data_IF_873019743884
#
_entry.id   IF_873019743884
#
_cell.length_a   1.000
_cell.length_b   1.000
_cell.length_c   1.000
_cell.angle_alpha   90.00
_cell.angle_beta   90.00
_cell.angle_gamma   90.00
#
_symmetry.space_group_name_H-M   'P 1'
#
loop_
_entity.id
_entity.type
_entity.pdbx_description
1 polymer ?
#
# COMPACT_ATOMS: atom_id res chain seq x y z
N UNK A 1 0.55 -83.82 -14.02
CA UNK A 1 1.36 -84.38 -15.43
C UNK A 1 2.42 -83.01 -15.62
N UNK A 2 3.53 -83.06 -15.02
CA UNK A 2 4.39 -83.08 -15.97
C UNK A 2 4.82 -82.03 -17.37
N UNK A 3 5.18 -80.81 -17.17
CA UNK A 3 6.32 -80.77 -18.07
C UNK A 3 7.48 -79.52 -17.84
N UNK A 4 8.62 -79.48 -17.15
CA UNK A 4 10.05 -78.98 -17.44
C UNK A 4 9.99 -78.90 -18.72
N UNK A 5 11.29 -77.54 -18.95
CA UNK A 5 12.07 -77.36 -19.84
C UNK A 5 12.75 -76.04 -19.82
N UNK A 6 13.81 -75.40 -19.07
CA UNK A 6 14.98 -75.50 -19.36
C UNK A 6 15.04 -74.29 -20.64
N UNK A 7 15.85 -73.34 -20.15
CA UNK A 7 17.20 -72.93 -20.80
C UNK A 7 16.94 -71.79 -21.79
N UNK A 8 17.97 -70.61 -21.42
CA UNK A 8 19.01 -70.25 -22.26
C UNK A 8 19.07 -69.07 -21.56
N UNK A 9 20.71 -68.88 -20.77
CA UNK A 9 21.67 -68.10 -20.44
C UNK A 9 22.04 -66.71 -21.59
N UNK A 10 21.58 -65.81 -21.54
CA UNK A 10 22.86 -64.57 -22.19
C UNK A 10 22.96 -63.45 -21.63
N UNK A 11 24.45 -63.64 -21.12
CA UNK A 11 25.03 -62.52 -20.34
C UNK A 11 25.31 -61.22 -21.69
N UNK A 12 24.56 -59.81 -21.07
CA UNK A 12 24.78 -58.71 -21.50
C UNK A 12 25.41 -57.89 -20.68
N UNK A 13 26.69 -57.30 -21.35
CA UNK A 13 27.67 -56.41 -20.30
C UNK A 13 26.88 -55.16 -19.87
N UNK A 14 26.33 -55.17 -18.59
CA UNK A 14 26.17 -53.50 -18.02
C UNK A 14 27.74 -52.71 -18.57
N UNK A 15 27.77 -51.85 -18.91
CA UNK A 15 28.29 -50.56 -19.08
C UNK A 15 27.81 -49.60 -17.75
N UNK A 16 28.65 -49.39 -16.72
CA UNK A 16 28.25 -48.26 -16.00
C UNK A 16 28.54 -46.99 -16.42
N UNK A 17 27.66 -45.98 -17.28
CA UNK A 17 27.83 -44.77 -16.98
C UNK A 17 27.59 -44.31 -15.39
N UNK A 18 28.83 -43.76 -14.96
CA UNK A 18 29.09 -42.61 -14.09
C UNK A 18 28.15 -41.42 -14.08
N UNK A 19 27.21 -41.08 -13.23
CA UNK A 19 26.61 -39.60 -13.44
C UNK A 19 27.30 -39.17 -12.28
N UNK A 20 28.20 -38.11 -12.29
CA UNK A 20 29.20 -37.20 -11.50
C UNK A 20 27.63 -36.53 -10.72
N UNK A 21 27.46 -36.67 -9.36
CA UNK A 21 26.83 -35.12 -8.79
C UNK A 21 27.54 -34.37 -8.59
N UNK A 22 26.89 -33.50 -9.46
CA UNK A 22 27.56 -31.79 -9.03
C UNK A 22 27.14 -31.25 -7.75
N UNK A 23 28.16 -31.78 -6.83
CA UNK A 23 28.05 -30.62 -5.45
C UNK A 23 27.67 -29.06 -5.55
N UNK A 24 26.26 -29.14 -5.85
CA UNK A 24 25.93 -27.29 -5.54
C UNK A 24 26.08 -27.35 -4.72
N UNK A 25 27.47 -26.33 -3.87
CA UNK A 25 27.23 -25.71 -2.72
C UNK A 25 26.17 -24.65 -2.81
N UNK A 26 25.46 -24.93 -1.47
CA UNK A 26 24.38 -23.62 -1.48
C UNK A 26 25.12 -22.06 -1.54
N UNK A 27 24.80 -21.15 -2.12
CA UNK A 27 25.38 -19.93 -2.60
C UNK A 27 24.76 -19.27 -1.15
N UNK A 28 25.86 -18.58 -0.55
CA UNK A 28 25.84 -17.91 1.02
C UNK A 28 25.03 -16.75 0.37
N UNK A 29 24.10 -16.18 1.41
CA UNK A 29 23.17 -15.48 1.28
C UNK A 29 23.89 -14.12 1.17
N UNK A 30 23.65 -13.18 0.38
CA UNK A 30 24.15 -12.02 0.40
C UNK A 30 24.29 -11.32 1.76
N UNK A 31 25.48 -10.61 2.64
CA UNK A 31 25.03 -9.84 3.77
C UNK A 31 24.00 -8.87 3.43
N UNK A 32 23.39 -8.87 4.27
CA UNK A 32 22.11 -7.72 4.62
C UNK A 32 22.87 -6.51 4.71
N UNK A 33 22.57 -5.99 3.34
CA UNK A 33 22.71 -4.16 3.22
C UNK A 33 22.04 -3.51 4.18
N UNK A 34 22.63 -3.37 5.42
CA UNK A 34 21.74 -2.16 6.46
C UNK A 34 21.46 -0.95 5.51
N UNK A 35 20.14 -1.53 5.54
CA UNK A 35 19.25 -0.20 4.44
C UNK A 35 19.41 1.14 5.53
N UNK A 36 19.89 1.68 4.42
CA UNK A 36 19.77 3.26 5.10
C UNK A 36 18.32 3.85 5.44
N UNK A 37 18.27 4.98 6.52
CA UNK A 37 17.31 4.96 7.06
C UNK A 37 16.50 5.57 5.70
N UNK A 38 15.36 5.20 5.66
CA UNK A 38 14.63 6.17 4.34
C UNK A 38 14.14 6.83 4.77
N UNK A 39 14.42 7.50 3.50
CA UNK A 39 14.48 8.90 3.44
C UNK A 39 13.49 9.83 3.94
N UNK A 40 12.24 8.76 4.11
CA UNK A 40 10.56 9.45 4.28
C UNK A 40 10.58 8.86 5.58
N UNK A 41 11.60 8.87 6.61
CA UNK A 41 11.31 8.94 7.71
C UNK A 41 11.82 10.19 8.83
N UNK A 42 11.90 11.11 7.72
CA UNK A 42 12.08 12.63 8.20
C UNK A 42 11.31 13.36 7.25
N UNK A 43 10.41 13.89 7.64
CA UNK A 43 9.35 14.79 7.00
C UNK A 43 9.61 16.47 6.28
N UNK A 44 10.80 16.93 7.12
CA UNK A 44 11.55 18.06 6.69
C UNK A 44 12.40 18.09 5.97
N UNK A 45 12.38 16.60 5.27
CA UNK A 45 13.65 16.63 4.14
C UNK A 45 12.64 16.66 2.98
N UNK A 46 11.08 16.23 3.03
CA UNK A 46 10.14 16.14 1.69
C UNK A 46 9.47 16.85 1.27
N UNK A 47 10.26 18.41 1.03
CA UNK A 47 9.93 19.32 0.01
C UNK A 47 9.77 19.77 -0.54
N UNK A 48 9.65 19.09 -1.77
CA UNK A 48 9.20 19.19 -3.09
C UNK A 48 8.12 19.74 -3.00
N UNK A 49 8.45 20.73 -4.58
CA UNK A 49 6.88 21.13 -5.12
C UNK A 49 7.05 20.09 -6.43
N UNK A 50 5.29 19.86 -6.42
CA UNK A 50 4.86 18.57 -7.42
C UNK A 50 4.98 19.06 -8.99
N UNK A 51 5.18 18.51 -9.98
CA UNK A 51 4.58 19.36 -11.20
C UNK A 51 3.03 19.01 -11.37
N UNK A 52 2.71 19.97 -12.17
CA UNK A 52 1.13 20.34 -12.09
C UNK A 52 0.30 19.73 -12.60
N UNK A 53 0.70 18.53 -13.10
CA UNK A 53 -0.02 17.39 -13.63
C UNK A 53 1.06 15.66 -13.03
N UNK A 54 0.93 14.63 -12.51
CA UNK A 54 1.40 13.79 -12.16
C UNK A 54 0.89 12.60 -12.07
N UNK A 55 1.14 11.43 -12.49
CA UNK A 55 0.38 9.81 -11.58
C UNK A 55 1.09 9.15 -11.09
N UNK A 56 0.75 8.48 -10.25
CA UNK A 56 1.09 7.50 -8.84
C UNK A 56 0.42 6.40 -9.39
N UNK A 57 1.36 5.22 -9.10
CA UNK A 57 0.58 3.70 -9.25
C UNK A 57 0.66 3.69 -7.93
N UNK A 58 -0.23 2.66 -7.44
CA UNK A 58 -0.41 1.83 -6.60
C UNK A 58 -0.42 0.23 -6.63
N UNK A 59 0.75 -0.25 -6.30
CA UNK A 59 0.37 -2.29 -6.08
C UNK A 59 -0.41 -2.23 -4.94
N UNK A 60 -1.16 -2.82 -5.15
CA UNK A 60 -1.85 -3.69 -3.54
C UNK A 60 -2.15 -5.21 -3.40
N UNK A 61 -2.65 -5.33 -2.30
CA UNK A 61 -3.02 -7.23 -2.20
C UNK A 61 -4.46 -6.95 -3.12
N UNK A 62 -4.64 -6.46 -3.85
CA UNK A 62 -5.76 -6.68 -4.62
C UNK A 62 -5.61 -6.42 -6.13
N UNK A 63 -4.47 -6.07 -6.84
CA UNK A 63 -3.92 -5.37 -7.73
C UNK A 63 -3.44 -4.01 -8.10
N UNK A 64 -3.59 -3.67 -8.92
CA UNK A 64 -2.90 -2.23 -8.97
C UNK A 64 -3.99 -0.96 -9.44
N UNK A 65 -3.48 0.29 -9.09
CA UNK A 65 -4.67 1.15 -9.81
C UNK A 65 -3.46 2.26 -9.23
N UNK A 66 -4.07 3.80 -10.72
CA UNK A 66 -3.50 4.62 -11.10
C UNK A 66 -4.10 6.35 -10.58
N UNK A 67 -3.84 6.79 -9.78
CA UNK A 67 -4.39 8.26 -8.91
C UNK A 67 -3.71 9.64 -10.06
N UNK A 68 -4.16 9.83 -10.53
CA UNK A 68 -3.53 10.90 -11.48
C UNK A 68 -3.78 12.14 -10.27
N UNK A 69 -3.15 12.86 -10.16
CA UNK A 69 -3.25 14.38 -9.57
C UNK A 69 -2.79 15.27 -10.57
N UNK A 70 -3.74 16.29 -9.57
CA UNK A 70 -4.01 17.91 -10.41
C UNK A 70 -3.44 18.84 -9.32
N UNK A 71 -2.14 19.22 -9.07
CA UNK A 71 -1.76 20.17 -8.22
C UNK A 71 -2.54 21.79 -8.15
N UNK A 72 -3.27 21.99 -9.07
CA UNK A 72 -4.28 23.49 -9.36
C UNK A 72 -5.36 23.13 -8.09
N UNK A 73 -5.59 21.94 -7.92
CA UNK A 73 -6.85 21.49 -7.08
C UNK A 73 -6.60 21.79 -5.68
N UNK A 74 -5.23 21.49 -5.24
CA UNK A 74 -5.14 21.25 -3.78
C UNK A 74 -3.52 21.31 -3.66
N UNK A 75 -2.39 22.64 -3.52
CA UNK A 75 -1.63 22.58 -4.09
C UNK A 75 -0.36 22.24 -3.03
N UNK A 76 -0.92 22.22 -1.52
CA UNK A 76 -0.27 21.75 -0.65
C UNK A 76 -0.19 20.35 -0.33
N UNK A 77 -1.77 19.92 -0.57
CA UNK A 77 -1.90 18.57 -0.44
C UNK A 77 -0.95 17.54 -1.74
N UNK A 78 -1.08 18.09 -2.98
CA UNK A 78 -0.46 17.33 -3.81
C UNK A 78 0.93 17.10 -3.57
N UNK A 79 1.89 18.42 -3.10
CA UNK A 79 3.40 18.47 -2.81
C UNK A 79 3.11 17.66 -1.48
N UNK A 80 3.00 17.30 -0.88
CA UNK A 80 2.69 16.51 0.49
C UNK A 80 2.71 15.00 -0.53
N UNK A 81 1.54 14.77 -0.93
CA UNK A 81 1.38 13.57 -1.67
C UNK A 81 2.44 13.12 -2.72
N UNK A 82 2.69 14.12 -3.22
CA UNK A 82 4.25 13.77 -4.14
C UNK A 82 5.04 13.07 -3.55
N UNK A 83 5.53 14.06 -2.85
CA UNK A 83 7.11 13.56 -1.74
C UNK A 83 6.83 12.57 -1.27
N UNK A 84 5.47 11.96 -0.77
CA UNK A 84 5.15 10.67 0.04
C UNK A 84 5.80 9.51 -1.26
N UNK A 85 5.18 9.74 -2.21
CA UNK A 85 5.05 8.57 -3.22
C UNK A 85 6.64 8.20 -3.82
N UNK A 86 7.29 9.30 -4.17
CA UNK A 86 8.64 9.64 -4.40
C UNK A 86 9.53 9.08 -3.60
N UNK A 87 9.42 9.04 -2.24
CA UNK A 87 10.01 8.73 -0.74
C UNK A 87 9.82 7.34 -0.47
N UNK A 88 8.67 6.76 -1.19
CA UNK A 88 8.57 5.04 -0.98
C UNK A 88 7.82 4.74 0.31
N UNK A 89 6.95 6.15 0.88
CA UNK A 89 6.48 5.84 2.25
C UNK A 89 5.05 4.86 1.92
N UNK A 90 4.86 4.49 1.12
CA UNK A 90 3.42 3.73 1.00
C UNK A 90 3.78 2.21 0.94
N UNK A 91 4.97 1.84 1.51
CA UNK A 91 5.27 0.52 1.40
C UNK A 91 4.72 -0.44 2.81
N UNK A 92 4.07 -1.49 2.56
CA UNK A 92 3.03 -1.94 3.78
C UNK A 92 2.24 -1.67 4.65
N UNK A 93 1.49 0.04 3.87
CA UNK A 93 0.20 0.71 4.38
C UNK A 93 -0.73 0.33 3.88
N UNK A 94 -1.84 -0.14 5.45
CA UNK A 94 -3.02 -0.87 5.27
C UNK A 94 -4.00 0.42 4.60
N UNK A 95 -5.30 -0.38 4.45
CA UNK A 95 -6.32 0.57 4.13
C UNK A 95 -7.31 0.18 5.39
N UNK A 96 -7.01 0.52 6.51
CA UNK A 96 -7.35 0.59 7.58
C UNK A 96 -8.75 0.69 8.02
N UNK A 97 -9.19 1.34 7.60
CA UNK A 97 -10.80 1.88 7.82
C UNK A 97 -11.09 1.97 6.09
N UNK A 98 -12.08 1.27 5.59
CA UNK A 98 -13.04 0.83 4.47
C UNK A 98 -14.90 0.61 4.83
N UNK A 99 -15.20 1.83 4.05
CA UNK A 99 -16.65 1.47 4.53
C UNK A 99 -16.84 1.56 2.88
N UNK A 100 -18.06 0.25 2.77
CA UNK A 100 -18.54 0.04 1.24
C UNK A 100 -19.82 1.02 1.45
N UNK A 101 -19.92 1.92 0.07
CA UNK A 101 -20.77 3.51 0.23
C UNK A 101 -20.67 4.43 0.90
N UNK A 102 -18.81 4.80 0.82
CA UNK A 102 -18.86 5.61 1.52
C UNK A 102 -16.85 5.74 1.33
N UNK A 103 -16.02 5.35 1.81
CA UNK A 103 -14.65 5.52 1.19
C UNK A 103 -13.43 4.81 1.95
N UNK A 104 -12.53 3.81 1.36
CA UNK A 104 -11.37 3.89 1.69
C UNK A 104 -10.11 5.16 2.16
N UNK A 105 -9.96 4.49 3.11
CA UNK A 105 -8.83 5.41 4.34
C UNK A 105 -7.50 4.70 4.56
N UNK A 106 -6.12 5.40 4.11
CA UNK A 106 -4.90 4.63 4.42
C UNK A 106 -4.29 5.78 4.62
N UNK A 107 -3.07 5.63 4.47
CA UNK A 107 -2.12 6.39 4.99
C UNK A 107 -1.27 6.50 6.54
N UNK A 108 -1.68 5.81 7.47
CA UNK A 108 -0.93 5.72 8.80
C UNK A 108 0.23 4.76 8.47
N UNK A 109 1.63 4.88 8.38
CA UNK A 109 2.48 3.83 8.40
C UNK A 109 3.00 2.78 9.06
N UNK A 110 3.03 1.70 8.67
CA UNK A 110 2.83 0.16 9.68
C UNK A 110 3.98 0.43 11.00
N UNK A 111 4.89 0.56 10.43
CA UNK A 111 6.00 1.27 11.65
C UNK A 111 5.59 2.55 12.13
N UNK A 112 6.01 2.19 13.44
CA UNK A 112 5.56 3.47 14.38
C UNK A 112 6.08 3.86 14.84
N UNK A 113 7.62 4.34 14.13
CA UNK A 113 8.40 5.07 14.40
C UNK A 113 8.41 6.16 13.22
N UNK A 114 8.24 5.94 12.34
CA UNK A 114 7.56 6.78 11.02
C UNK A 114 6.54 7.60 11.27
N UNK A 115 5.30 6.69 11.92
CA UNK A 115 3.61 7.11 12.01
C UNK A 115 4.03 8.38 13.08
N UNK A 116 4.98 8.14 14.54
CA UNK A 116 5.51 9.27 15.22
C UNK A 116 5.90 10.27 14.59
N UNK A 117 6.73 10.02 13.60
CA UNK A 117 7.40 11.70 12.92
C UNK A 117 6.70 12.07 12.10
N UNK A 118 5.92 11.47 11.80
CA UNK A 118 4.38 11.97 10.59
C UNK A 118 3.21 12.77 11.21
N UNK A 119 3.19 12.52 12.68
CA UNK A 119 1.75 12.87 13.51
C UNK A 119 1.87 14.21 13.86
N UNK A 120 2.91 15.13 13.69
CA UNK A 120 3.14 16.94 13.81
C UNK A 120 3.09 16.82 12.46
N UNK A 121 4.13 16.54 11.46
CA UNK A 121 3.71 17.20 10.05
C UNK A 121 2.62 17.80 9.27
N UNK A 122 2.11 18.52 9.73
CA UNK A 122 0.77 18.79 9.68
C UNK A 122 1.04 19.74 8.04
N UNK A 123 0.38 20.65 7.47
CA UNK A 123 -0.13 20.56 6.24
C UNK A 123 -1.12 21.89 6.41
N UNK A 124 -0.87 22.99 5.81
CA UNK A 124 -1.95 24.34 5.45
C UNK A 124 -3.23 23.32 4.70
N UNK A 125 -4.55 23.56 4.92
CA UNK A 125 -5.68 23.14 4.28
C UNK A 125 -5.63 24.18 2.93
N UNK A 126 -5.82 23.70 1.90
CA UNK A 126 -5.93 24.23 0.75
C UNK A 126 -7.92 24.53 0.50
N UNK A 127 -8.18 25.45 -0.52
CA UNK A 127 -9.60 25.57 -0.78
C UNK A 127 -10.11 24.34 -1.75
N UNK A 128 -11.34 23.89 -1.45
CA UNK A 128 -11.97 23.16 -1.94
C UNK A 128 -12.20 24.16 -3.22
N UNK A 129 -12.03 22.93 -4.65
CA UNK A 129 -12.02 23.35 -5.61
C UNK A 129 -12.62 22.22 -7.09
N UNK A 130 -13.25 21.01 -6.15
CA UNK A 130 -13.46 20.03 -6.98
C UNK A 130 -14.22 19.44 -5.95
N UNK A 131 -15.19 18.49 -6.39
CA UNK A 131 -16.03 17.77 -5.32
C UNK A 131 -15.83 16.15 -5.02
N UNK A 132 -16.10 15.81 -4.09
CA UNK A 132 -15.66 14.62 -3.70
C UNK A 132 -16.66 13.50 -4.14
N UNK A 133 -16.28 13.12 -5.47
CA UNK A 133 -16.90 12.47 -6.36
C UNK A 133 -16.17 11.20 -6.23
N UNK A 134 -16.70 9.99 -6.75
CA UNK A 134 -16.14 8.74 -6.54
C UNK A 134 -14.60 8.17 -7.78
N UNK A 135 -13.96 8.00 -7.11
CA UNK A 135 -12.43 7.68 -7.56
C UNK A 135 -11.71 8.89 -6.87
N UNK A 136 -12.16 9.66 -6.67
CA UNK A 136 -11.45 10.83 -5.74
C UNK A 136 -10.57 10.74 -4.98
N UNK A 137 -9.66 11.35 -4.87
CA UNK A 137 -9.09 10.80 -3.76
C UNK A 137 -8.57 12.70 -2.87
N UNK A 138 -8.89 12.29 -1.09
CA UNK A 138 -8.67 13.32 -0.72
C UNK A 138 -8.04 13.33 0.65
N UNK A 139 -7.52 14.48 1.45
CA UNK A 139 -7.18 14.08 2.56
C UNK A 139 -8.01 13.72 3.97
N UNK A 140 -7.70 12.63 4.42
CA UNK A 140 -8.09 13.18 6.12
C UNK A 140 -7.72 13.87 6.83
N UNK A 141 -8.59 14.17 7.82
CA UNK A 141 -8.67 15.67 8.82
C UNK A 141 -9.48 15.30 9.66
N UNK A 142 -8.96 15.77 11.06
CA UNK A 142 -9.39 16.25 12.23
C UNK A 142 -9.97 17.25 12.89
N UNK A 143 -10.05 18.31 12.02
CA UNK A 143 -10.20 19.65 12.14
C UNK A 143 -9.18 20.68 11.58
N UNK A 144 -9.59 21.61 10.82
CA UNK A 144 -8.65 22.81 10.16
C UNK A 144 -6.91 22.72 10.61
N UNK A 145 -6.34 22.73 9.10
CA UNK A 145 -5.17 22.15 9.19
C UNK A 145 -4.24 21.06 9.58
N UNK A 146 -4.91 20.18 10.04
CA UNK A 146 -4.62 18.87 10.63
C UNK A 146 -4.06 18.06 9.32
N UNK A 147 -4.21 18.11 8.17
CA UNK A 147 -3.65 16.95 7.12
C UNK A 147 -2.45 16.45 7.36
N UNK A 148 -1.66 15.45 7.54
CA UNK A 148 -0.75 14.83 7.42
C UNK A 148 -0.41 13.77 6.51
N UNK A 149 -0.45 12.95 6.75
CA UNK A 149 -0.28 11.62 5.78
C UNK A 149 -1.31 10.97 5.58
N UNK A 150 -2.67 10.92 5.96
CA UNK A 150 -3.96 10.17 5.54
C UNK A 150 -4.65 10.84 5.15
N UNK A 151 -5.01 9.93 3.82
CA UNK A 151 -5.67 10.48 2.96
C UNK A 151 -7.06 9.36 2.78
N UNK A 152 -7.96 9.45 1.75
CA UNK A 152 -9.14 8.36 1.27
C UNK A 152 -9.37 8.62 0.28
N UNK A 153 -10.11 7.51 -0.81
CA UNK A 153 -10.68 7.45 -1.97
C UNK A 153 -12.26 7.10 -1.95
N UNK A 154 -12.91 7.83 -2.20
CA UNK A 154 -14.53 8.46 -2.57
C UNK A 154 -15.12 6.99 -3.31
N UNK A 155 -15.43 6.01 -2.67
CA UNK A 155 -16.04 4.31 -3.13
C UNK A 155 -17.54 5.12 -3.86
N UNK A 156 -17.92 6.00 -3.42
CA UNK A 156 -19.40 6.63 -4.17
C UNK A 156 -19.13 8.06 -4.31
N UNK A 157 -19.95 9.01 -4.82
CA UNK A 157 -20.17 10.41 -4.93
C UNK A 157 -20.97 11.20 -3.01
N UNK A 158 -19.47 11.72 -2.30
CA UNK A 158 -19.73 12.49 -1.40
C UNK A 158 -19.49 13.66 -1.67
N UNK A 159 -20.58 14.09 -2.06
CA UNK A 159 -20.56 15.59 -2.74
C UNK A 159 -20.64 16.79 -0.91
N UNK A 160 -21.45 16.30 0.23
CA UNK A 160 -21.42 16.38 0.79
C UNK A 160 -19.90 17.08 1.76
N UNK A 161 -18.98 16.61 1.95
CA UNK A 161 -17.79 16.32 2.57
C UNK A 161 -17.01 17.67 1.66
N UNK A 162 -17.52 18.37 0.76
CA UNK A 162 -17.19 19.40 -0.03
C UNK A 162 -17.22 20.74 0.47
N UNK A 163 -18.30 21.01 1.77
CA UNK A 163 -18.69 22.06 2.32
C UNK A 163 -17.95 21.76 4.01
N UNK A 164 -17.11 20.66 4.27
CA UNK A 164 -16.92 20.25 5.39
C UNK A 164 -15.48 20.37 4.98
N UNK A 165 -14.81 20.93 3.74
CA UNK A 165 -13.62 21.60 3.79
C UNK A 165 -12.59 20.57 3.26
N UNK A 166 -12.75 19.12 2.68
CA UNK A 166 -12.70 18.11 1.84
C UNK A 166 -11.97 18.39 0.77
N UNK A 167 -10.86 18.97 0.55
CA UNK A 167 -9.92 19.55 -0.92
C UNK A 167 -9.65 18.02 -1.89
N UNK A 168 -10.28 17.51 -2.65
CA UNK A 168 -10.00 16.83 -3.98
C UNK A 168 -9.06 16.91 -4.66
N UNK A 169 -7.55 16.23 -4.85
CA UNK A 169 -6.53 17.02 -5.71
C UNK A 169 -5.98 15.71 -6.66
N UNK A 170 -6.68 14.34 -6.52
CA UNK A 170 -6.17 13.75 -7.69
C UNK A 170 -7.71 12.45 -7.58
N UNK A 171 -7.40 11.70 -8.87
CA UNK A 171 -8.41 11.06 -9.30
C UNK A 171 -7.97 9.87 -9.70
N UNK A 172 -8.27 8.58 -9.33
CA UNK A 172 -8.20 7.25 -10.13
C UNK A 172 -8.77 7.20 -11.43
N UNK A 173 -7.90 7.15 -12.75
CA UNK A 173 -7.51 6.97 -13.84
C UNK A 173 -7.54 5.39 -14.42
N UNK A 174 -7.12 4.44 -13.28
CA UNK A 174 -6.89 3.09 -13.80
C UNK A 174 -7.43 2.28 -13.00
N UNK A 175 -7.50 1.38 -12.58
CA UNK A 175 -8.11 0.28 -12.02
C UNK A 175 -8.94 0.67 -10.90
N UNK A 176 -10.11 1.24 -11.23
CA UNK A 176 -11.22 1.30 -10.04
C UNK A 176 -11.77 0.12 -9.33
N UNK A 177 -11.92 -0.98 -10.74
CA UNK A 177 -12.41 -2.24 -10.24
C UNK A 177 -11.19 -2.79 -8.85
N UNK A 178 -10.15 -2.48 -9.00
CA UNK A 178 -9.66 -2.81 -7.96
C UNK A 178 -9.34 -2.53 -6.37
N UNK A 179 -9.45 -0.72 -6.40
CA UNK A 179 -10.14 -0.20 -5.16
C UNK A 179 -11.43 -0.49 -4.90
N UNK A 180 -12.22 -0.88 -5.64
CA UNK A 180 -13.89 -1.39 -5.33
C UNK A 180 -13.74 -2.71 -4.40
N UNK A 181 -12.94 -3.37 -5.07
CA UNK A 181 -12.33 -4.53 -4.15
C UNK A 181 -11.62 -4.75 -2.71
N UNK A 182 -11.28 -3.92 -2.46
CA UNK A 182 -10.22 -3.42 -1.07
C UNK A 182 -11.53 -3.75 -0.03
N UNK A 183 -10.71 -4.90 0.84
CA UNK A 183 -12.19 -5.68 2.16
C UNK A 183 -12.31 -4.39 3.19
N UNK A 184 -13.85 -4.16 2.62
CA UNK A 184 -14.36 -3.38 3.99
C UNK A 184 -15.45 -4.19 4.80
N UNK A 185 -14.65 -5.39 5.37
CA UNK A 185 -15.31 -6.07 6.00
C UNK A 185 -15.32 -5.68 7.33
N UNK A 186 -14.31 -5.22 8.04
CA UNK A 186 -14.29 -4.32 9.34
C UNK A 186 -14.85 -3.14 9.41
N UNK A 187 -15.18 -2.37 8.29
CA UNK A 187 -15.57 -1.17 8.64
C UNK A 187 -15.58 0.19 9.46
N UNK A 188 -16.24 0.44 9.64
CA UNK A 188 -15.79 1.66 10.50
C UNK A 188 -14.58 1.73 12.10
N UNK A 189 -13.79 2.62 12.01
CA UNK A 189 -12.96 2.15 13.29
C UNK A 189 -13.29 2.27 14.78
N UNK A 190 -12.76 2.14 15.45
CA UNK A 190 -13.28 1.69 16.86
C UNK A 190 -12.96 3.27 17.32
N UNK A 191 -13.84 3.85 18.66
CA UNK A 191 -14.71 3.06 19.19
C UNK A 191 -16.15 2.97 18.28
N UNK A 192 -16.27 3.58 17.46
CA UNK A 192 -17.11 3.73 16.68
C UNK A 192 -17.73 2.90 15.89
N UNK A 193 -16.91 1.94 15.85
CA UNK A 193 -16.95 0.46 14.97
C UNK A 193 -16.37 -0.68 15.28
N UNK A 194 -16.15 -1.59 14.83
CA UNK A 194 -15.11 -2.63 15.23
C UNK A 194 -14.11 -2.62 14.21
N UNK A 195 -13.91 -2.28 13.72
CA UNK A 195 -12.57 -1.18 12.70
C UNK A 195 -11.16 -1.28 13.37
N UNK A 196 -10.25 -1.22 13.01
CA UNK A 196 -8.71 -0.61 13.85
C UNK A 196 -9.34 0.71 14.69
N UNK A 197 -8.26 0.13 15.70
CA UNK A 197 -8.48 1.83 16.35
C UNK A 197 -7.07 2.83 15.79
N UNK A 198 -7.69 4.01 15.32
CA UNK A 198 -5.87 4.46 15.20
C UNK A 198 -5.35 5.14 16.13
N UNK A 199 -5.00 4.96 17.19
CA UNK A 199 -4.48 5.57 17.87
C UNK A 199 -3.42 4.31 18.10
N UNK A 200 -4.05 3.26 18.33
CA UNK A 200 -3.41 1.97 18.49
C UNK A 200 -2.21 1.69 17.42
N UNK A 201 -3.05 2.03 15.87
CA UNK A 201 -2.29 1.56 14.70
C UNK A 201 -1.08 2.96 14.79
N UNK A 202 -1.25 3.84 15.31
CA UNK A 202 0.24 4.82 15.24
C UNK A 202 0.80 4.82 16.00
N UNK A 203 0.57 3.27 17.77
CA UNK A 203 1.18 3.04 18.84
C UNK A 203 2.24 1.47 18.46
N UNK A 204 1.38 0.95 17.42
CA UNK A 204 1.91 -0.89 17.59
C UNK A 204 2.04 -0.99 16.36
N UNK A 205 1.48 0.03 15.26
CA UNK A 205 1.79 -0.82 13.50
C UNK A 205 1.03 -1.80 12.98
N UNK A 206 2.02 -2.15 11.63
CA UNK A 206 1.46 -3.49 11.56
C UNK A 206 1.51 -4.65 12.35
N UNK A 207 1.84 -4.41 13.10
CA UNK A 207 1.91 -5.86 14.52
C UNK A 207 0.64 -5.89 15.27
N UNK A 208 0.10 -4.39 15.48
CA UNK A 208 -1.61 -5.24 15.82
C UNK A 208 -2.72 -5.01 14.18
N UNK A 209 -2.34 -4.59 13.24
CA UNK A 209 -3.21 -4.64 12.42
C UNK A 209 -3.04 -6.30 12.13
N UNK A 210 -1.77 -6.64 11.61
CA UNK A 210 -1.92 -8.04 11.33
C UNK A 210 -2.16 -9.40 12.46
N UNK A 211 -2.20 -8.97 13.54
CA UNK A 211 -2.45 -10.00 14.44
C UNK A 211 -4.29 -9.90 14.78
N UNK A 212 -4.92 -8.85 14.50
CA UNK A 212 -6.13 -8.18 15.35
C UNK A 212 -6.78 -8.26 13.58
N UNK A 213 -6.48 -8.24 12.82
CA UNK A 213 -7.20 -7.50 11.21
C UNK A 213 -6.95 -8.60 10.26
N UNK A 214 -6.44 -9.50 10.24
CA UNK A 214 -5.49 -10.72 9.07
C UNK A 214 -5.93 -10.43 7.76
N UNK A 215 -7.60 -9.92 7.90
CA UNK A 215 -8.15 -10.28 6.26
C UNK A 215 -7.98 -8.45 5.29
N UNK A 216 -7.10 -7.45 6.11
CA UNK A 216 -7.04 -6.26 5.91
C UNK A 216 -6.28 -5.75 4.58
N UNK A 217 -6.58 -5.41 3.51
CA UNK A 217 -5.27 -4.76 2.33
C UNK A 217 -4.73 -4.13 2.18
N UNK A 218 -3.32 -4.37 2.09
CA UNK A 218 -2.29 -3.27 1.94
C UNK A 218 -1.83 -3.23 0.40
N UNK A 219 -1.07 -1.42 0.39
CA UNK A 219 -0.41 -0.85 -0.28
C UNK A 219 0.88 -1.45 -0.07
N UNK A 220 1.56 -2.18 -1.37
CA UNK A 220 3.04 -3.01 -1.33
C UNK A 220 4.32 -1.85 -1.48
N UNK A 221 3.52 -1.15 -2.62
CA UNK A 221 4.17 -0.09 -2.90
C UNK A 221 3.13 0.90 -4.12
N UNK A 222 3.51 2.17 -4.11
CA UNK A 222 3.69 3.33 -4.77
C UNK A 222 4.63 3.78 -5.47
N UNK A 223 4.51 4.30 -6.69
CA UNK A 223 5.80 4.67 -7.42
C UNK A 223 4.85 5.73 -8.38
N UNK A 224 6.06 6.61 -8.55
CA UNK A 224 5.10 7.84 -9.90
C UNK A 224 5.81 6.94 -11.17
N UNK A 225 4.99 7.41 -12.15
CA UNK A 225 4.54 6.84 -13.68
C UNK A 225 4.96 8.35 -14.22
N UNK A 226 4.76 7.95 -15.46
CA UNK A 226 5.14 8.72 -16.49
C UNK A 226 3.27 8.98 -16.79
#
# INVERSE_FOLDING_TARGET
>A
MKRILLGLLSALALASIGFAADDAKPAAAAPDKKSEPATFADPSKLTEKAPESFKAKFTTTKGAFTIEVTRSLSPNGADRFYNLVKSGYFQDVAFFRVIPGFMGQFGIHGDPKVSAAWRGARIQDDPVKASNKRGYLSFAMAGPNTRTTQFFINLVDNSNLDSMGFSPFGKVVEGQDVVDKINGEYGEGAPRGRGPNQAIIQEKGNEYLKASYPNLDYIKSAALVP
#
